data_IF_027916057973
#
_entry.id   IF_027916057973
#
_cell.length_a   1.000
_cell.length_b   1.000
_cell.length_c   1.000
_cell.angle_alpha   90.00
_cell.angle_beta   90.00
_cell.angle_gamma   90.00
#
_symmetry.space_group_name_H-M   'P 1'
#
loop_
_entity.id
_entity.type
_entity.pdbx_description
1 polymer ?
#
# COMPACT_ATOMS: atom_id res chain seq x y z
N UNK A 1 -15.82 25.05 -16.28
CA UNK A 1 -15.01 24.33 -15.48
C UNK A 1 -15.83 23.34 -14.62
N UNK A 2 -15.78 22.17 -14.59
CA UNK A 2 -16.40 21.33 -13.56
C UNK A 2 -15.88 21.71 -12.26
N UNK A 3 -16.99 21.77 -11.16
CA UNK A 3 -16.94 22.12 -9.59
C UNK A 3 -15.40 21.08 -9.17
N UNK A 4 -15.54 19.90 -9.68
CA UNK A 4 -14.66 18.47 -9.53
C UNK A 4 -13.20 18.54 -10.14
N UNK A 5 -12.99 19.86 -11.08
CA UNK A 5 -11.53 20.28 -11.95
C UNK A 5 -10.64 20.85 -11.05
N UNK A 6 -9.34 20.12 -10.86
CA UNK A 6 -8.33 20.25 -9.87
C UNK A 6 -7.51 20.54 -10.47
N UNK A 7 -7.26 20.83 -12.03
CA UNK A 7 -6.13 21.15 -12.57
C UNK A 7 -5.10 22.87 -11.96
N UNK A 8 -6.23 23.35 -11.47
CA UNK A 8 -5.41 24.53 -11.26
C UNK A 8 -4.68 25.15 -9.90
N UNK A 9 -4.61 23.32 -9.01
CA UNK A 9 -4.19 23.55 -7.66
C UNK A 9 -2.30 22.66 -7.87
N UNK A 10 -1.85 23.04 -6.86
CA UNK A 10 -0.36 22.31 -7.21
C UNK A 10 -0.61 21.19 -6.16
N UNK A 11 -1.38 20.69 -5.05
CA UNK A 11 -1.57 20.03 -4.41
C UNK A 11 -3.28 19.85 -4.72
N UNK A 12 -3.47 18.07 -5.02
CA UNK A 12 -4.40 17.69 -5.69
C UNK A 12 -5.04 16.55 -4.71
N UNK A 13 -6.21 16.31 -4.54
CA UNK A 13 -6.48 15.69 -3.87
C UNK A 13 -8.32 14.71 -4.22
N UNK A 14 -7.88 13.14 -3.93
CA UNK A 14 -9.00 12.17 -4.76
C UNK A 14 -8.72 10.97 -3.90
N UNK A 15 -10.10 10.17 -3.89
CA UNK A 15 -10.34 8.73 -3.18
C UNK A 15 -10.04 7.68 -3.85
N UNK A 16 -9.48 6.22 -3.59
CA UNK A 16 -9.60 5.11 -4.01
C UNK A 16 -8.87 5.28 -5.64
N UNK A 17 -8.92 4.28 -5.96
CA UNK A 17 -8.61 3.52 -7.54
C UNK A 17 -8.59 4.99 -8.63
N UNK A 18 -9.95 5.20 -8.84
CA UNK A 18 -10.48 5.96 -9.55
C UNK A 18 -10.17 7.11 -9.63
N UNK A 19 -9.43 7.74 -8.08
CA UNK A 19 -8.88 9.20 -7.81
C UNK A 19 -6.88 8.80 -7.96
N UNK A 20 -6.39 7.60 -8.35
CA UNK A 20 -5.62 7.33 -8.36
C UNK A 20 -4.92 7.72 -9.68
N UNK A 21 -6.03 6.86 -10.78
CA UNK A 21 -5.77 7.24 -11.84
C UNK A 21 -5.99 8.51 -12.32
N UNK A 22 -7.01 9.56 -11.65
CA UNK A 22 -7.54 10.84 -12.39
C UNK A 22 -6.17 11.82 -12.02
N UNK A 23 -5.67 11.42 -11.08
CA UNK A 23 -4.17 11.77 -10.42
C UNK A 23 -3.20 11.12 -11.42
N UNK A 24 -2.98 10.60 -12.40
CA UNK A 24 -1.96 9.91 -13.06
C UNK A 24 -1.19 10.88 -13.44
N UNK A 25 -1.49 12.22 -13.70
CA UNK A 25 -0.73 13.19 -14.22
C UNK A 25 0.38 13.99 -13.27
N UNK A 26 0.10 13.74 -12.24
CA UNK A 26 0.75 14.25 -11.35
C UNK A 26 2.61 13.71 -11.05
N UNK A 27 3.34 14.62 -10.88
CA UNK A 27 4.68 14.53 -10.61
C UNK A 27 5.32 13.33 -9.88
N UNK A 28 4.21 13.64 -8.62
CA UNK A 28 4.25 12.66 -7.27
C UNK A 28 2.96 12.53 -6.84
N UNK A 29 2.79 11.05 -6.21
CA UNK A 29 1.45 10.62 -5.40
C UNK A 29 1.78 10.25 -4.46
N UNK A 30 1.48 10.72 -3.40
CA UNK A 30 1.41 9.93 -2.05
C UNK A 30 -0.21 9.38 -1.69
N UNK A 31 0.05 8.02 -1.45
CA UNK A 31 -1.48 7.54 -0.66
C UNK A 31 -1.24 7.61 0.99
N UNK A 32 -2.48 7.77 0.88
CA UNK A 32 -3.01 7.81 2.49
C UNK A 32 -4.12 7.05 2.32
N UNK A 33 -3.36 6.23 4.13
CA UNK A 33 -4.40 4.91 4.41
C UNK A 33 -4.30 4.89 5.76
N UNK A 34 -4.99 5.23 6.93
CA UNK A 34 -4.79 6.15 8.25
C UNK A 34 -5.15 4.58 8.64
N UNK A 35 -6.29 3.85 8.68
CA UNK A 35 -6.34 2.65 9.65
C UNK A 35 -6.77 1.33 8.03
N UNK A 36 -5.70 0.61 8.39
CA UNK A 36 -3.98 1.11 8.82
C UNK A 36 -3.48 0.84 7.93
N UNK A 37 -3.28 0.80 6.75
CA UNK A 37 -2.29 0.25 5.73
C UNK A 37 -1.27 1.19 5.66
N UNK A 38 -1.64 2.65 5.47
CA UNK A 38 0.02 3.34 5.47
C UNK A 38 0.38 3.57 6.71
N UNK A 39 -0.28 3.56 7.98
CA UNK A 39 0.31 3.69 9.26
C UNK A 39 1.48 1.81 9.32
N UNK A 40 0.71 0.93 9.13
CA UNK A 40 1.63 -0.30 8.83
C UNK A 40 2.96 -0.18 8.09
N UNK A 41 2.83 0.37 6.65
CA UNK A 41 3.85 0.36 5.99
C UNK A 41 4.79 1.81 6.63
N UNK A 42 4.43 2.51 7.77
CA UNK A 42 5.44 3.53 8.32
C UNK A 42 6.23 2.75 9.49
N UNK A 43 5.34 2.42 10.00
CA UNK A 43 5.91 0.99 11.07
C UNK A 43 7.19 0.03 10.58
N UNK A 44 6.67 -0.64 9.48
CA UNK A 44 7.46 -1.21 8.93
C UNK A 44 8.68 -0.68 8.10
N UNK A 45 8.84 0.47 7.83
CA UNK A 45 9.90 1.36 7.34
C UNK A 45 10.80 1.40 8.53
N UNK A 46 10.21 2.23 9.61
CA UNK A 46 10.95 2.17 10.95
C UNK A 46 11.75 0.82 11.02
N UNK A 47 10.98 0.26 11.36
CA UNK A 47 11.73 -1.47 11.63
C UNK A 47 12.51 -2.07 10.50
N UNK A 48 12.89 -1.69 9.19
CA UNK A 48 13.99 -2.12 8.26
C UNK A 48 13.26 -3.08 7.09
N UNK A 49 12.06 -3.23 7.23
CA UNK A 49 10.90 -4.10 6.72
C UNK A 49 10.27 -3.71 5.32
N UNK A 50 10.67 -4.68 4.34
CA UNK A 50 9.93 -4.33 3.03
C UNK A 50 8.31 -4.70 2.68
N UNK A 51 7.63 -3.93 2.74
CA UNK A 51 6.35 -4.17 2.47
C UNK A 51 6.04 -4.41 0.76
N UNK A 52 5.55 -5.37 0.43
CA UNK A 52 4.74 -5.71 -0.88
C UNK A 52 3.05 -5.23 -1.21
N UNK A 53 3.01 -4.06 -1.06
CA UNK A 53 1.71 -4.27 -1.10
C UNK A 53 0.98 -5.16 -2.23
N UNK A 54 -0.53 -5.85 -1.67
CA UNK A 54 -1.58 -6.95 -2.18
C UNK A 54 -2.67 -7.01 -2.22
N UNK A 55 -3.59 -7.35 -3.44
CA UNK A 55 -4.89 -6.93 -3.34
C UNK A 55 -5.45 -7.96 -2.34
N UNK A 56 -6.60 -7.60 -1.34
CA UNK A 56 -7.43 -8.05 -0.46
C UNK A 56 -8.01 -9.39 -1.17
N UNK A 57 -8.04 -10.48 -0.12
CA UNK A 57 -8.29 -11.91 -0.63
C UNK A 57 -8.34 -11.82 -1.91
N UNK A 58 -7.28 -12.37 -2.52
CA UNK A 58 -6.68 -13.07 -3.86
C UNK A 58 -6.10 -14.52 -3.59
N UNK A 59 -6.57 -15.09 -4.05
CA UNK A 59 -6.17 -16.83 -3.31
C UNK A 59 -4.40 -17.31 -4.31
N UNK A 60 -4.01 -15.93 -4.30
CA UNK A 60 -2.77 -16.29 -5.49
C UNK A 60 -1.83 -15.55 -4.35
N UNK A 61 -1.98 -14.48 -3.67
CA UNK A 61 -1.22 -14.27 -2.08
C UNK A 61 -0.28 -15.32 -1.79
N UNK A 62 -0.89 -16.19 -1.53
CA UNK A 62 0.35 -16.94 -0.94
C UNK A 62 1.66 -17.37 -1.84
N UNK A 63 0.99 -17.87 -3.26
CA UNK A 63 2.33 -18.13 -4.31
C UNK A 63 2.98 -16.93 -4.52
N UNK A 64 2.76 -15.79 -4.61
CA UNK A 64 3.31 -14.52 -4.82
C UNK A 64 4.01 -14.61 -3.61
N UNK A 65 4.16 -14.70 -2.34
CA UNK A 65 4.45 -14.40 -1.33
C UNK A 65 5.69 -15.47 -1.21
N UNK A 66 5.68 -16.71 -1.69
CA UNK A 66 6.38 -17.90 -1.69
C UNK A 66 7.78 -17.41 -2.83
N UNK A 67 6.93 -16.58 -3.91
CA UNK A 67 7.76 -16.42 -4.95
C UNK A 67 8.98 -15.10 -4.63
N UNK A 68 8.39 -14.18 -3.65
CA UNK A 68 8.98 -13.25 -3.31
C UNK A 68 9.87 -13.24 -2.42
N UNK A 69 10.14 -14.77 -1.86
CA UNK A 69 10.43 -15.15 -0.28
C UNK A 69 9.99 -13.98 1.07
N UNK A 70 8.45 -13.98 1.00
CA UNK A 70 8.16 -13.04 1.99
C UNK A 70 6.88 -13.60 2.43
N UNK A 71 7.16 -12.66 3.63
CA UNK A 71 5.77 -13.78 4.63
C UNK A 71 4.66 -13.21 4.41
N UNK A 72 3.28 -13.87 3.97
CA UNK A 72 2.08 -13.48 3.73
C UNK A 72 1.13 -12.60 4.83
N UNK A 73 1.29 -11.45 5.27
CA UNK A 73 0.39 -11.01 6.28
C UNK A 73 -1.39 -11.90 6.34
N UNK A 74 -1.67 -12.34 7.19
CA UNK A 74 -3.53 -12.82 7.56
C UNK A 74 -4.27 -12.24 8.48
N UNK A 75 -5.19 -12.74 8.88
CA UNK A 75 -5.81 -12.12 9.94
C UNK A 75 -5.17 -11.74 11.43
N UNK A 76 -5.95 -10.60 11.60
CA UNK A 76 -5.36 -10.65 13.16
C UNK A 76 -4.98 -11.51 13.75
N UNK A 77 -4.19 -11.54 14.95
CA UNK A 77 -3.38 -12.43 15.66
C UNK A 77 -3.14 -14.03 15.11
N UNK A 78 -2.80 -13.63 13.51
CA UNK A 78 -2.28 -14.99 13.35
C UNK A 78 -0.62 -14.74 12.30
N UNK A 79 0.04 -13.46 13.39
CA UNK A 79 1.37 -13.30 13.13
C UNK A 79 1.25 -11.48 12.50
N UNK A 80 1.94 -11.33 11.30
CA UNK A 80 1.83 -10.42 10.76
C UNK A 80 0.18 -10.42 9.95
N UNK A 81 -0.26 -9.04 10.01
CA UNK A 81 -1.30 -9.07 9.56
C UNK A 81 -1.32 -6.93 9.53
N UNK A 82 -2.74 -6.89 8.46
CA UNK A 82 -3.18 -5.46 8.43
C UNK A 82 -3.32 -4.62 9.82
N UNK A 83 -2.17 -5.21 11.30
CA UNK A 83 -2.01 -4.44 12.42
C UNK A 83 -1.07 -3.99 12.58
N UNK A 84 -0.68 -2.00 12.65
CA UNK A 84 0.81 -1.80 12.80
C UNK A 84 1.46 -2.71 13.94
N UNK A 85 0.79 -3.39 15.17
CA UNK A 85 0.82 -3.36 16.65
C UNK A 85 1.52 -4.89 15.96
N UNK A 86 1.26 -5.60 15.07
CA UNK A 86 1.85 -6.88 14.54
C UNK A 86 3.44 -6.53 14.13
N UNK A 87 3.82 -5.77 13.12
CA UNK A 87 4.87 -5.26 12.60
C UNK A 87 5.86 -4.36 13.99
N UNK A 88 5.67 -4.09 14.71
CA UNK A 88 6.42 -3.74 16.00
C UNK A 88 7.49 -4.50 15.73
N UNK A 89 7.52 -6.15 16.33
CA UNK A 89 8.62 -6.72 16.87
C UNK A 89 9.37 -7.98 15.28
N UNK A 90 8.68 -6.57 14.41
CA UNK A 90 9.82 -7.48 12.89
C UNK A 90 11.07 -7.38 12.67
N UNK A 91 11.91 -8.26 12.53
CA UNK A 91 13.19 -8.17 12.10
C UNK A 91 13.64 -7.23 11.17
N UNK A 92 14.47 -6.29 11.23
CA UNK A 92 15.17 -5.99 9.79
C UNK A 92 15.43 -6.92 8.77
N UNK A 93 15.27 -6.24 7.49
CA UNK A 93 15.19 -7.68 6.26
C UNK A 93 14.19 -8.68 6.12
N UNK A 94 13.30 -8.04 6.74
CA UNK A 94 11.84 -9.38 6.35
C UNK A 94 11.21 -8.33 5.84
N UNK A 95 10.77 -9.73 4.98
CA UNK A 95 9.49 -9.09 3.47
C UNK A 95 8.31 -9.46 3.99
N UNK A 96 7.22 -8.34 4.02
CA UNK A 96 6.17 -8.88 4.75
C UNK A 96 4.69 -8.74 2.80
N UNK A 97 3.87 -9.23 2.57
CA UNK A 97 3.31 -9.36 1.33
C UNK A 97 1.76 -8.72 2.51
N UNK A 98 1.54 -7.36 2.29
CA UNK A 98 0.37 -7.00 3.08
C UNK A 98 -0.38 -6.56 2.25
N UNK A 99 -1.91 -7.62 2.25
CA UNK A 99 -3.17 -7.12 1.69
C UNK A 99 -3.38 -6.41 2.10
N UNK A 100 -4.47 -5.40 1.64
CA UNK A 100 -5.41 -4.05 1.98
C UNK A 100 -6.44 -3.73 0.87
N UNK A 101 -7.70 -4.29 1.63
CA UNK A 101 -9.04 -3.32 0.29
C UNK A 101 -8.58 -2.49 -0.14
N UNK A 102 -8.28 -1.25 0.60
CA UNK A 102 -7.84 -0.30 0.08
C UNK A 102 -6.65 0.66 -0.01
N UNK A 103 -5.57 0.69 0.74
CA UNK A 103 -4.44 1.50 0.70
C UNK A 103 -3.32 0.83 0.06
N UNK A 104 -3.19 -1.11 -0.26
CA UNK A 104 -2.84 -1.35 -0.75
C UNK A 104 -3.22 -1.76 -2.46
N UNK A 105 -4.87 -1.72 -2.67
CA UNK A 105 -4.98 -1.48 -3.79
C UNK A 105 -5.08 -0.52 -5.07
N UNK A 106 -4.65 1.15 -3.86
CA UNK A 106 -4.69 2.19 -4.46
C UNK A 106 -3.07 2.49 -4.93
N UNK A 107 -2.38 1.69 -3.85
CA UNK A 107 -0.78 1.71 -4.23
C UNK A 107 -0.62 0.68 -5.38
N UNK A 108 -1.17 -0.59 -5.85
CA UNK A 108 -1.11 -1.29 -6.53
C UNK A 108 -1.68 -0.52 -7.94
N UNK A 109 -2.63 0.25 -8.08
CA UNK A 109 -3.38 1.03 -9.40
C UNK A 109 -2.23 2.44 -9.67
N UNK A 110 -1.60 2.57 -8.31
CA UNK A 110 -0.99 4.45 -8.85
C UNK A 110 0.61 3.40 -9.55
N UNK A 111 0.82 2.39 -9.17
CA UNK A 111 1.83 1.88 -9.83
C UNK A 111 1.49 1.33 -11.09
N UNK A 112 0.83 1.21 -12.15
CA UNK A 112 0.41 1.37 -13.33
C UNK A 112 0.63 2.50 -14.16
N UNK A 113 0.41 3.86 -13.44
CA UNK A 113 0.55 5.06 -14.08
C UNK A 113 1.87 5.65 -13.78
N UNK A 114 2.92 4.94 -12.89
CA UNK A 114 4.36 5.61 -12.64
C UNK A 114 5.22 4.51 -12.14
N UNK A 115 6.32 4.54 -12.30
CA UNK A 115 7.47 4.20 -11.73
C UNK A 115 7.49 4.43 -10.22
N UNK A 116 7.45 3.22 -9.35
CA UNK A 116 7.40 3.19 -7.69
C UNK A 116 9.10 3.33 -7.18
N UNK A 117 9.25 4.32 -6.49
CA UNK A 117 10.43 4.92 -6.03
C UNK A 117 10.99 3.57 -4.90
N UNK A 118 11.87 3.24 -4.49
CA UNK A 118 12.30 2.12 -3.70
C UNK A 118 13.34 2.90 -3.09
#
# INVERSE_FOLDING_TARGET
MSFADQRSFDVRCEWGAGGAAALAGCRTLVVVDVLSFSTCVAVAAERGVTVLPYRARDADAAGFAAGRGAVLAGPRGSGFSLSPASLMSARPGTRVVLPSPNGAAVCLEAARHGRVLA
#
